data_IF_739418985774
#
_entry.id   IF_739418985774
#
_cell.length_a   1.000
_cell.length_b   1.000
_cell.length_c   1.000
_cell.angle_alpha   90.00
_cell.angle_beta   90.00
_cell.angle_gamma   90.00
#
_symmetry.space_group_name_H-M   'P 1'
#
loop_
_entity.id
_entity.type
_entity.pdbx_description
1 polymer ?
#
# COMPACT_ATOMS: atom_id res chain seq x y z
N UNK A 1 2.92 -11.90 -5.03
CA UNK A 1 1.73 -10.95 -4.98
C UNK A 1 1.26 -11.75 -3.29
N UNK A 2 1.08 -10.87 -2.11
CA UNK A 2 0.74 -10.52 -0.80
C UNK A 2 -0.88 -9.56 -1.27
N UNK A 3 -1.43 -10.16 0.03
CA UNK A 3 -2.86 -9.51 0.13
C UNK A 3 -3.23 -9.26 1.46
N UNK A 4 -2.74 -7.79 1.67
CA UNK A 4 -3.28 -7.56 3.14
C UNK A 4 -4.44 -6.42 2.93
N UNK A 5 -5.38 -6.49 1.97
CA UNK A 5 -6.41 -5.57 2.13
C UNK A 5 -7.32 -5.90 3.20
N UNK A 6 -7.96 -4.71 3.91
CA UNK A 6 -9.10 -5.19 4.79
C UNK A 6 -8.74 -6.12 5.81
N UNK A 7 -6.94 -5.03 6.43
CA UNK A 7 -7.21 -6.09 7.54
C UNK A 7 -6.96 -4.61 8.34
N UNK A 8 -7.07 -3.67 8.80
CA UNK A 8 -7.59 -2.32 9.44
C UNK A 8 -6.13 -1.86 9.99
N UNK A 9 -5.00 -2.37 8.99
CA UNK A 9 -3.60 -2.29 9.31
C UNK A 9 -3.33 -0.51 9.10
N UNK A 10 -2.68 0.16 10.06
CA UNK A 10 -2.52 1.31 10.85
C UNK A 10 -1.08 1.48 10.08
N UNK A 11 -0.37 0.27 10.26
CA UNK A 11 1.61 0.86 10.04
C UNK A 11 1.83 -0.90 9.22
N UNK A 12 2.53 -0.66 8.44
CA UNK A 12 3.40 -1.56 7.84
C UNK A 12 5.08 -1.76 8.07
N UNK A 13 5.47 -3.05 8.63
CA UNK A 13 6.44 -2.83 9.64
C UNK A 13 7.35 -2.99 8.53
N UNK A 14 8.62 -2.26 8.70
CA UNK A 14 9.88 -2.21 7.79
C UNK A 14 10.58 -3.46 7.60
N UNK A 15 10.00 -4.60 8.10
CA UNK A 15 10.06 -6.23 7.63
C UNK A 15 9.75 -6.12 6.21
N UNK A 16 8.85 -5.49 5.85
CA UNK A 16 8.18 -6.18 4.41
C UNK A 16 9.02 -5.81 3.18
N UNK A 17 10.33 -4.90 3.42
CA UNK A 17 11.43 -5.07 2.39
C UNK A 17 12.19 -5.90 2.31
N UNK A 18 12.10 -7.11 3.40
CA UNK A 18 12.64 -8.50 3.24
C UNK A 18 12.17 -9.44 2.37
N UNK A 19 10.60 -9.16 1.83
CA UNK A 19 10.36 -9.40 0.85
C UNK A 19 10.57 -9.13 -0.59
N UNK A 20 12.14 -9.37 -1.23
CA UNK A 20 12.50 -8.81 -2.05
C UNK A 20 12.08 -9.60 -3.69
N UNK A 21 11.30 -10.63 -3.40
CA UNK A 21 10.38 -11.45 -4.35
C UNK A 21 9.39 -11.13 -5.02
N UNK A 22 8.71 -10.03 -3.56
CA UNK A 22 7.46 -9.28 -3.60
C UNK A 22 7.01 -8.67 -4.88
N UNK A 23 6.38 -9.27 -6.15
CA UNK A 23 5.67 -8.12 -7.28
C UNK A 23 4.51 -8.03 -7.07
N UNK A 24 3.74 -8.09 -6.40
CA UNK A 24 2.60 -7.18 -5.69
C UNK A 24 2.44 -7.34 -4.14
N UNK A 25 1.67 -5.97 -4.36
CA UNK A 25 1.33 -5.77 -2.45
C UNK A 25 -0.27 -5.29 -2.72
N UNK A 26 -1.32 -6.12 -2.07
CA UNK A 26 -2.33 -5.20 -2.06
C UNK A 26 -2.64 -4.55 -0.48
N UNK A 27 -3.06 -3.21 -0.32
CA UNK A 27 -3.08 -2.52 1.12
C UNK A 27 -4.17 -1.74 1.02
N UNK A 28 -5.36 -2.13 0.12
CA UNK A 28 -6.82 -1.50 -0.41
C UNK A 28 -7.67 -1.66 1.36
N UNK A 29 -8.34 -0.95 1.88
CA UNK A 29 -9.16 -1.03 2.60
C UNK A 29 -8.27 -1.02 4.41
N UNK A 30 -6.99 -0.41 4.13
CA UNK A 30 -6.75 -0.72 5.47
C UNK A 30 -6.76 1.22 6.43
N UNK A 31 -6.01 0.98 7.24
CA UNK A 31 -5.93 2.51 7.92
C UNK A 31 -4.71 3.05 7.98
N UNK A 32 -3.70 2.75 6.73
CA UNK A 32 -2.54 3.53 6.40
C UNK A 32 -2.73 4.59 6.52
N UNK A 33 -1.61 5.11 7.13
CA UNK A 33 -1.55 6.59 7.06
C UNK A 33 -0.21 6.92 6.32
N UNK A 34 0.79 6.05 6.56
CA UNK A 34 1.79 6.43 5.80
C UNK A 34 2.48 4.90 5.45
N UNK A 35 3.62 4.72 4.37
CA UNK A 35 3.91 3.59 4.21
C UNK A 35 5.65 3.68 4.53
N UNK A 36 6.12 2.28 5.11
CA UNK A 36 7.82 2.47 5.49
C UNK A 36 8.67 2.99 4.53
N UNK A 37 9.72 3.78 4.53
CA UNK A 37 10.31 4.17 3.49
C UNK A 37 11.32 2.84 3.02
N UNK A 38 11.61 1.72 3.58
CA UNK A 38 12.17 0.34 3.14
C UNK A 38 11.29 -0.44 2.12
N UNK A 39 9.81 0.01 1.98
CA UNK A 39 9.03 -0.03 0.59
C UNK A 39 9.60 0.51 -0.21
N UNK A 40 10.28 1.56 -0.74
CA UNK A 40 11.07 1.58 -1.79
C UNK A 40 12.29 1.27 -2.12
N UNK A 41 12.61 0.01 -0.95
CA UNK A 41 13.59 -0.67 -1.43
C UNK A 41 13.34 -2.02 -2.54
N UNK A 42 12.13 -1.96 -2.49
CA UNK A 42 11.73 -3.29 -3.26
C UNK A 42 11.77 -2.56 -4.85
N UNK A 43 12.28 -2.71 -5.47
CA UNK A 43 12.82 -1.84 -6.88
C UNK A 43 11.51 -2.94 -7.59
N UNK A 44 10.96 -3.94 -7.26
CA UNK A 44 9.85 -4.73 -8.36
C UNK A 44 8.92 -4.43 -7.83
N UNK A 45 8.67 -3.64 -7.10
CA UNK A 45 7.00 -3.91 -6.09
C UNK A 45 6.12 -3.07 -6.93
N UNK A 46 5.29 -3.32 -7.10
CA UNK A 46 4.03 -3.20 -7.40
C UNK A 46 3.16 -3.15 -5.97
N UNK A 47 2.58 -1.64 -5.84
CA UNK A 47 1.86 -1.70 -4.70
C UNK A 47 0.72 -0.94 -5.22
N UNK A 48 -1.13 -1.34 -4.22
CA UNK A 48 -2.10 -0.27 -4.66
C UNK A 48 -2.22 -0.24 -3.02
N UNK A 49 -2.70 1.02 -2.69
CA UNK A 49 -3.25 1.71 -1.95
C UNK A 49 -4.81 2.30 -1.78
N UNK A 50 -5.46 2.30 -1.09
CA UNK A 50 -6.87 3.19 -1.43
C UNK A 50 -6.67 4.22 -0.11
N UNK A 51 -6.93 5.09 -0.43
CA UNK A 51 -7.33 6.11 0.31
C UNK A 51 -8.63 6.26 0.63
N UNK A 52 -9.76 6.10 1.13
CA UNK A 52 -10.62 6.96 0.89
C UNK A 52 -10.92 8.42 1.48
N UNK A 53 -11.08 9.14 0.33
CA UNK A 53 -11.29 10.69 0.60
C UNK A 53 -12.74 10.88 1.35
N UNK A 54 -13.00 10.99 2.81
CA UNK A 54 -14.21 11.11 3.30
C UNK A 54 -14.42 12.22 3.01
N UNK A 55 -15.19 13.11 1.44
CA UNK A 55 -15.99 13.36 1.20
C UNK A 55 -17.24 12.92 1.03
N UNK A 56 -18.37 13.35 1.90
CA UNK A 56 -19.93 12.95 2.25
C UNK A 56 -20.62 12.93 1.04
N UNK A 57 -20.20 12.70 -0.49
CA UNK A 57 -20.65 12.54 -1.13
C UNK A 57 -20.41 11.98 -2.58
N UNK A 58 -19.11 11.72 -2.93
CA UNK A 58 -18.59 10.83 -3.83
C UNK A 58 -16.96 10.68 -3.94
N UNK A 59 -17.06 9.14 -3.72
CA UNK A 59 -15.65 8.31 -3.81
C UNK A 59 -14.60 8.84 -4.65
N UNK A 60 -14.29 9.68 -4.61
CA UNK A 60 -13.16 9.67 -5.50
C UNK A 60 -11.83 9.60 -4.48
N UNK A 61 -11.53 8.40 -5.17
CA UNK A 61 -10.35 7.77 -3.82
C UNK A 61 -9.15 7.77 -5.03
N UNK A 62 -8.09 8.48 -4.23
CA UNK A 62 -6.74 8.76 -5.33
C UNK A 62 -6.03 7.08 -5.13
N UNK A 63 -5.84 6.89 -5.86
CA UNK A 63 -4.74 5.63 -6.29
C UNK A 63 -3.40 6.10 -6.30
N UNK A 64 -2.45 5.99 -4.79
CA UNK A 64 -1.26 6.35 -4.53
C UNK A 64 -0.75 5.14 -4.70
N UNK A 65 0.16 4.67 -6.12
CA UNK A 65 0.74 3.69 -5.75
C UNK A 65 1.14 3.14 -7.86
N UNK A 66 1.78 3.79 -8.11
CA UNK A 66 3.04 3.48 -9.26
C UNK A 66 4.43 3.13 -9.21
N UNK A 67 4.82 2.38 -8.62
CA UNK A 67 5.74 2.11 -8.54
C UNK A 67 6.79 1.96 -10.20
N UNK A 68 6.40 3.14 -10.46
CA UNK A 68 7.14 3.26 -12.14
C UNK A 68 9.01 3.40 -11.63
N UNK A 69 9.40 2.03 -12.34
CA UNK A 69 10.90 2.36 -11.45
C UNK A 69 12.02 3.09 -12.31
#
# INVERSE_FOLDING_TARGET
MLDLSNNEAQVIPDSIARLEKLDELNLSSNLLEALPYSIGMLQNLSWSIWIAAEDGGASAGFRVGVGDG
#
